data_IF_181680909409
#
_entry.id   IF_181680909409
#
_cell.length_a   1.000
_cell.length_b   1.000
_cell.length_c   1.000
_cell.angle_alpha   90.00
_cell.angle_beta   90.00
_cell.angle_gamma   90.00
#
_symmetry.space_group_name_H-M   'P 1'
#
loop_
_entity.id
_entity.type
_entity.pdbx_description
1 polymer ?
#
# COMPACT_ATOMS: atom_id res chain seq x y z
N UNK A 1 22.76 -17.97 -0.12
CA UNK A 1 21.72 -17.21 0.78
C UNK A 1 22.10 -15.41 0.63
N UNK A 2 21.68 -14.82 0.36
CA UNK A 2 22.71 -13.11 0.12
C UNK A 2 22.83 -12.53 1.65
N UNK A 3 23.72 -11.99 2.20
CA UNK A 3 23.73 -10.76 3.40
C UNK A 3 22.54 -10.03 3.34
N UNK A 4 22.36 -9.69 2.22
CA UNK A 4 20.80 -8.47 1.98
C UNK A 4 19.56 -9.36 1.96
N UNK A 5 19.58 -10.77 2.42
CA UNK A 5 18.09 -11.36 2.25
C UNK A 5 18.09 -11.85 3.73
N UNK A 6 19.22 -12.24 4.93
CA UNK A 6 18.88 -12.40 6.30
C UNK A 6 18.65 -10.94 6.83
N UNK A 7 19.51 -9.92 6.49
CA UNK A 7 18.93 -8.29 6.99
C UNK A 7 17.62 -8.29 6.92
N UNK A 8 16.49 -8.39 5.47
CA UNK A 8 15.63 -8.06 5.39
C UNK A 8 14.97 -9.21 6.63
N UNK A 9 15.11 -10.24 6.50
CA UNK A 9 14.49 -11.49 7.41
C UNK A 9 14.08 -11.04 8.70
N UNK A 10 15.25 -10.52 9.27
CA UNK A 10 14.92 -9.64 10.85
C UNK A 10 14.56 -8.92 10.87
N UNK A 11 14.69 -7.27 9.96
CA UNK A 11 13.77 -7.17 10.05
C UNK A 11 12.46 -6.61 9.80
N UNK A 12 11.78 -7.33 8.42
CA UNK A 12 10.69 -7.80 8.34
C UNK A 12 9.95 -7.80 8.94
N UNK A 13 9.85 -8.70 9.90
CA UNK A 13 8.95 -8.86 10.78
C UNK A 13 8.51 -7.68 12.04
N UNK A 14 9.27 -6.16 12.60
CA UNK A 14 9.02 -5.91 13.41
C UNK A 14 8.43 -4.56 12.22
N UNK A 15 8.95 -4.73 10.34
CA UNK A 15 7.83 -3.73 10.00
C UNK A 15 6.64 -4.36 9.60
N UNK A 16 6.47 -5.12 9.07
CA UNK A 16 5.09 -6.02 9.47
C UNK A 16 4.12 -5.97 10.96
N UNK A 17 4.79 -5.68 11.66
CA UNK A 17 4.03 -5.44 12.71
C UNK A 17 3.68 -4.04 13.00
N UNK A 18 4.65 -2.88 12.31
CA UNK A 18 4.71 -1.72 12.29
C UNK A 18 3.22 -1.30 11.36
N UNK A 19 3.29 -2.24 10.35
CA UNK A 19 2.33 -1.96 8.92
C UNK A 19 0.65 -2.48 9.20
N UNK A 20 1.25 -3.60 10.17
CA UNK A 20 -0.58 -4.42 10.69
C UNK A 20 -1.21 -3.10 11.42
N UNK A 21 -0.54 -2.98 12.94
CA UNK A 21 -0.61 -1.57 13.53
C UNK A 21 -1.15 -0.39 12.68
N UNK A 22 -0.72 0.81 11.30
CA UNK A 22 -1.16 1.16 10.63
C UNK A 22 -2.46 0.87 10.36
N UNK A 23 -2.78 -0.49 9.81
CA UNK A 23 -3.65 -1.15 8.97
C UNK A 23 -4.91 -1.44 10.16
N UNK A 24 -4.20 -1.54 11.34
CA UNK A 24 -4.94 -1.66 12.53
C UNK A 24 -5.61 -0.06 12.58
N UNK A 25 -5.13 1.08 12.25
CA UNK A 25 -5.56 2.11 12.94
C UNK A 25 -5.03 2.28 14.07
N UNK A 26 -4.50 2.01 14.88
CA UNK A 26 -3.28 2.03 15.89
C UNK A 26 -2.63 3.52 16.24
N UNK A 27 -2.63 3.90 17.41
CA UNK A 27 -2.18 5.37 17.31
C UNK A 27 -0.66 5.44 17.45
N UNK A 28 0.17 5.32 16.71
CA UNK A 28 1.56 5.21 16.38
C UNK A 28 2.19 6.67 16.59
N UNK A 29 2.89 6.52 17.71
CA UNK A 29 3.75 7.63 18.16
C UNK A 29 4.82 7.77 17.12
N UNK A 30 4.87 8.97 17.48
CA UNK A 30 6.22 9.43 16.52
C UNK A 30 7.34 8.61 16.31
N UNK A 31 8.09 8.41 17.39
CA UNK A 31 9.20 7.37 17.85
C UNK A 31 9.05 6.00 16.98
N UNK A 32 7.90 5.31 16.96
CA UNK A 32 7.72 4.27 15.91
C UNK A 32 7.71 4.37 14.88
N UNK A 33 7.07 5.54 14.41
CA UNK A 33 6.93 6.05 13.16
C UNK A 33 8.28 6.16 12.61
N UNK A 34 9.22 6.83 13.21
CA UNK A 34 10.58 6.86 12.43
C UNK A 34 11.77 5.71 12.72
N UNK A 35 10.80 4.85 13.63
CA UNK A 35 12.06 3.46 13.71
C UNK A 35 11.03 2.65 12.20
N UNK A 36 10.27 2.73 11.88
CA UNK A 36 9.94 2.13 10.85
C UNK A 36 10.71 2.65 9.45
N UNK A 37 10.57 3.93 9.59
CA UNK A 37 10.99 4.27 8.61
C UNK A 37 12.86 4.49 8.30
N UNK A 38 13.07 4.46 9.89
CA UNK A 38 14.60 4.44 9.82
C UNK A 38 15.14 2.83 9.19
N UNK A 39 14.07 1.93 9.17
CA UNK A 39 14.30 0.59 9.05
C UNK A 39 14.10 0.14 7.74
N UNK A 40 13.46 0.59 7.02
CA UNK A 40 13.28 1.07 5.61
C UNK A 40 14.54 1.66 4.98
N UNK A 41 14.87 2.78 5.50
CA UNK A 41 16.03 3.76 5.06
C UNK A 41 17.09 2.98 5.20
N UNK A 42 17.49 2.18 6.32
CA UNK A 42 18.60 1.35 6.65
C UNK A 42 18.49 0.05 5.12
N UNK A 43 17.73 -0.52 5.18
CA UNK A 43 17.56 -1.54 4.62
C UNK A 43 17.93 -1.19 3.09
N UNK A 44 17.22 -0.15 2.48
CA UNK A 44 17.82 0.77 1.44
C UNK A 44 18.83 0.80 0.76
N UNK A 45 19.57 1.40 2.06
CA UNK A 45 21.15 1.89 1.38
C UNK A 45 21.87 0.97 2.21
N UNK A 46 21.77 -0.66 2.82
CA UNK A 46 22.85 -1.57 3.08
C UNK A 46 22.64 -1.82 1.55
N UNK A 47 24.28 -1.76 1.88
CA UNK A 47 25.79 -2.05 0.61
C UNK A 47 25.54 -3.70 0.59
N UNK A 48 24.76 -3.97 -1.07
CA UNK A 48 24.78 -5.86 -1.74
C UNK A 48 26.27 -5.82 -1.48
N UNK A 49 27.17 -6.83 -1.06
CA UNK A 49 28.45 -7.21 -0.98
C UNK A 49 28.88 -7.91 -2.73
N UNK A 50 27.72 -8.43 -3.43
CA UNK A 50 27.57 -8.85 -4.41
C UNK A 50 28.09 -7.35 -5.50
N UNK A 51 27.87 -6.11 -5.50
CA UNK A 51 28.28 -5.16 -6.27
C UNK A 51 29.76 -4.57 -6.83
N UNK A 52 30.95 -5.25 -6.00
CA UNK A 52 32.20 -4.82 -6.54
C UNK A 52 32.14 -5.76 -8.41
N UNK A 53 31.41 -4.49 -8.87
CA UNK A 53 32.65 -4.53 -10.13
C UNK A 53 33.59 -2.91 -10.25
N UNK A 54 34.88 -3.85 -10.40
CA UNK A 54 35.75 -3.17 -10.89
C UNK A 54 35.71 -1.30 -11.18
N UNK A 55 36.21 -0.65 -10.25
CA UNK A 55 36.03 0.89 -10.72
C UNK A 55 36.75 1.25 -11.61
N UNK A 56 36.38 1.27 -13.28
CA UNK A 56 37.06 1.81 -14.14
C UNK A 56 36.54 3.58 -13.54
N UNK A 57 38.16 4.16 -14.01
CA UNK A 57 38.19 5.60 -13.91
C UNK A 57 38.16 6.42 -15.15
N UNK A 58 36.50 6.83 -15.59
CA UNK A 58 36.46 7.68 -16.63
C UNK A 58 35.18 8.17 -16.05
N UNK A 59 34.19 8.77 -15.75
CA UNK A 59 33.09 9.74 -15.92
C UNK A 59 32.69 10.60 -14.80
N UNK A 60 32.63 11.85 -14.88
CA UNK A 60 31.37 13.19 -14.73
C UNK A 60 30.51 12.82 -13.58
N UNK A 61 31.10 13.27 -12.36
CA UNK A 61 29.61 13.78 -11.71
C UNK A 61 28.26 13.01 -12.05
N UNK A 62 27.79 12.28 -11.62
CA UNK A 62 26.62 11.49 -11.03
C UNK A 62 26.75 10.48 -9.92
N UNK A 63 25.73 10.61 -9.17
CA UNK A 63 25.67 10.17 -7.67
C UNK A 63 26.34 8.77 -7.48
N UNK A 64 27.08 8.79 -6.10
CA UNK A 64 27.58 7.25 -5.65
C UNK A 64 26.68 6.04 -5.65
N UNK A 65 25.98 5.38 -6.36
CA UNK A 65 25.00 4.54 -6.57
C UNK A 65 25.27 3.14 -6.40
N UNK A 66 25.47 2.95 -5.24
CA UNK A 66 25.35 1.39 -5.09
C UNK A 66 24.30 0.76 -5.56
N UNK A 67 24.20 -0.25 -5.83
CA UNK A 67 23.27 -0.81 -6.24
C UNK A 67 21.87 -0.81 -5.07
N UNK A 68 20.83 0.07 -5.15
CA UNK A 68 20.13 0.09 -4.32
C UNK A 68 19.23 -1.01 -4.13
N UNK A 69 19.32 -1.67 -2.77
CA UNK A 69 18.41 -2.41 -2.43
C UNK A 69 17.09 -2.65 -2.16
N UNK A 70 16.36 -2.26 -3.04
CA UNK A 70 14.66 -2.20 -2.96
C UNK A 70 13.84 -3.33 -2.69
N UNK A 71 13.95 -3.83 -4.16
CA UNK A 71 13.21 -4.86 -4.56
C UNK A 71 12.65 -5.86 -4.11
N UNK A 72 13.38 -6.43 -2.90
CA UNK A 72 13.15 -7.60 -1.89
C UNK A 72 12.28 -6.85 -0.93
N UNK A 73 12.16 -5.68 -0.23
CA UNK A 73 11.53 -4.91 0.37
C UNK A 73 10.29 -4.35 -0.25
N UNK A 74 9.92 -4.35 -1.48
CA UNK A 74 9.14 -3.79 -2.54
C UNK A 74 8.17 -5.76 -2.99
N UNK A 75 8.66 -6.19 -3.22
CA UNK A 75 8.57 -7.65 -3.37
C UNK A 75 7.47 -7.98 -2.32
N UNK A 76 7.91 -7.98 -0.84
CA UNK A 76 7.45 -8.28 0.44
C UNK A 76 6.18 -7.55 1.01
N UNK A 77 6.05 -6.32 0.50
CA UNK A 77 5.59 -4.93 0.56
C UNK A 77 4.03 -5.25 -0.21
N UNK A 78 4.33 -5.84 -1.29
CA UNK A 78 3.09 -5.80 -2.60
C UNK A 78 2.51 -7.27 -2.09
N UNK A 79 3.00 -8.05 -1.74
CA UNK A 79 3.10 -9.51 -1.37
C UNK A 79 1.86 -9.14 0.18
N UNK A 80 2.43 -8.58 1.25
CA UNK A 80 1.33 -7.89 2.41
C UNK A 80 0.46 -7.10 2.26
N UNK A 81 0.32 -6.36 1.20
CA UNK A 81 -0.87 -5.34 0.98
C UNK A 81 -2.08 -6.38 -0.08
N UNK A 82 -1.48 -7.08 -0.79
CA UNK A 82 -2.68 -8.31 -1.35
C UNK A 82 -2.87 -9.39 -0.14
N UNK A 83 -2.27 -9.78 0.59
CA UNK A 83 -3.10 -10.63 1.91
C UNK A 83 -3.86 -9.99 3.02
N UNK A 84 -3.85 -8.44 2.82
CA UNK A 84 -3.99 -7.86 3.67
C UNK A 84 -5.45 -7.42 2.93
N UNK A 85 -5.77 -6.79 1.92
CA UNK A 85 -6.69 -6.62 1.08
C UNK A 85 -7.90 -8.26 0.98
N UNK A 86 -7.06 -9.20 0.96
CA UNK A 86 -7.94 -10.60 0.64
C UNK A 86 -8.40 -10.58 1.95
N UNK A 87 -7.94 -10.69 3.01
CA UNK A 87 -8.43 -10.41 4.57
C UNK A 87 -9.67 -9.48 4.67
N UNK A 88 -9.75 -8.40 3.71
CA UNK A 88 -11.00 -7.60 4.14
C UNK A 88 -12.27 -7.86 3.24
N UNK A 89 -11.49 -8.80 1.66
CA UNK A 89 -12.33 -9.56 0.85
C UNK A 89 -13.25 -10.61 1.65
N UNK A 90 -12.67 -11.28 2.57
CA UNK A 90 -13.13 -12.39 3.30
C UNK A 90 -14.16 -12.15 4.12
N UNK A 91 -13.63 -10.69 4.99
CA UNK A 91 -14.85 -10.26 5.69
C UNK A 91 -16.26 -9.59 5.30
N UNK A 92 -16.00 -9.01 3.77
CA UNK A 92 -17.05 -8.60 3.31
C UNK A 92 -17.56 -9.39 2.55
N UNK A 93 -17.04 -10.94 2.30
CA UNK A 93 -18.39 -11.93 0.87
C UNK A 93 -19.53 -11.82 1.61
N UNK A 94 -20.00 -12.08 2.73
CA UNK A 94 -21.39 -12.78 3.89
C UNK A 94 -21.84 -11.36 4.01
N UNK A 95 -21.67 -9.73 4.01
CA UNK A 95 -22.58 -8.72 4.30
C UNK A 95 -23.66 -8.94 3.06
N UNK A 96 -24.84 -8.18 3.62
CA UNK A 96 -25.86 -8.08 2.63
C UNK A 96 -26.72 -6.42 2.89
N UNK A 97 -26.62 -5.81 1.55
CA UNK A 97 -27.83 -4.67 1.22
C UNK A 97 -26.54 -3.62 2.10
N UNK A 98 -27.05 -2.68 2.63
CA UNK A 98 -26.89 -1.23 3.84
C UNK A 98 -25.43 -1.89 5.05
N UNK A 99 -25.44 -3.05 5.05
CA UNK A 99 -24.24 -3.45 6.14
C UNK A 99 -23.08 -3.68 5.08
N UNK A 100 -23.36 -4.09 3.62
CA UNK A 100 -22.27 -4.24 2.65
C UNK A 100 -21.47 -2.64 1.71
N UNK A 101 -22.63 -1.76 1.96
CA UNK A 101 -22.50 -0.49 1.82
C UNK A 101 -21.75 0.51 3.18
N UNK A 102 -22.04 0.46 4.33
CA UNK A 102 -21.36 0.71 5.58
C UNK A 102 -19.67 0.19 6.33
N UNK A 103 -19.55 -1.58 5.30
CA UNK A 103 -18.37 -1.99 5.42
C UNK A 103 -17.52 -1.28 4.78
N UNK A 104 -18.11 -1.24 3.24
CA UNK A 104 -17.19 -1.29 2.14
C UNK A 104 -16.83 0.46 2.24
N UNK A 105 -17.47 1.42 2.85
CA UNK A 105 -17.44 2.94 3.39
C UNK A 105 -16.39 3.17 4.23
N UNK A 106 -16.68 2.39 5.32
CA UNK A 106 -15.52 2.23 6.57
C UNK A 106 -14.19 1.59 5.87
N UNK A 107 -14.31 0.04 5.46
CA UNK A 107 -13.04 -0.10 5.50
C UNK A 107 -12.18 0.99 4.19
N UNK A 108 -12.47 0.99 3.49
CA UNK A 108 -12.02 2.14 2.47
C UNK A 108 -11.29 3.23 2.84
N UNK A 109 -11.87 3.76 4.06
CA UNK A 109 -11.52 5.37 4.70
C UNK A 109 -10.74 5.05 5.24
N UNK A 110 -10.27 3.47 6.06
CA UNK A 110 -9.29 3.14 6.82
C UNK A 110 -8.47 2.45 6.30
N UNK A 111 -8.29 2.10 4.85
CA UNK A 111 -7.50 1.08 4.02
C UNK A 111 -6.62 2.20 3.56
N UNK A 112 -7.87 3.84 2.92
CA UNK A 112 -7.23 4.87 2.19
C UNK A 112 -5.98 5.57 3.27
N UNK A 113 -6.51 5.59 4.64
CA UNK A 113 -5.60 6.61 5.03
C UNK A 113 -4.92 6.01 5.78
N UNK A 114 -4.65 4.31 6.39
CA UNK A 114 -3.56 3.64 6.51
C UNK A 114 -2.75 3.92 5.20
N UNK A 115 -3.18 3.59 4.29
CA UNK A 115 -1.82 3.58 2.95
C UNK A 115 -1.25 4.73 2.90
N UNK A 116 -1.92 5.77 3.52
CA UNK A 116 -0.79 7.22 3.14
C UNK A 116 0.06 7.22 4.20
N UNK A 117 0.12 6.82 5.57
CA UNK A 117 0.54 6.44 6.35
C UNK A 117 1.90 5.82 5.94
N UNK A 118 1.69 4.39 5.26
CA UNK A 118 2.30 3.28 4.83
C UNK A 118 3.50 4.18 3.85
N UNK A 119 2.93 4.86 2.81
CA UNK A 119 3.65 5.57 1.93
C UNK A 119 4.79 6.47 2.59
N UNK A 120 4.56 7.28 3.73
CA UNK A 120 4.89 8.13 4.32
C UNK A 120 5.75 7.37 4.61
N UNK A 121 6.00 6.27 5.81
CA UNK A 121 6.86 5.15 6.10
C UNK A 121 8.25 4.76 5.12
N UNK A 122 7.30 4.53 3.56
CA UNK A 122 8.33 3.90 2.91
C UNK A 122 8.96 5.07 1.74
N UNK A 123 8.49 6.23 2.51
CA UNK A 123 8.76 6.97 1.11
C UNK A 123 10.52 7.60 0.52
N UNK A 124 11.52 6.76 1.56
CA UNK A 124 13.23 6.58 0.95
C UNK A 124 12.71 5.68 -0.22
N UNK A 125 12.29 4.22 0.10
CA UNK A 125 12.09 3.39 -1.37
C UNK A 125 11.09 4.05 -2.26
N UNK A 126 10.03 4.89 -2.47
CA UNK A 126 9.61 5.62 -3.11
C UNK A 126 10.47 6.70 -3.97
N UNK A 127 11.12 7.53 -2.93
CA UNK A 127 12.00 8.14 -3.82
C UNK A 127 13.17 7.82 -4.56
N UNK A 128 13.68 6.71 -4.05
CA UNK A 128 15.33 5.94 -4.54
C UNK A 128 14.73 5.17 -5.28
N UNK A 129 14.36 3.57 -5.17
CA UNK A 129 14.15 2.71 -6.09
C UNK A 129 13.31 2.72 -6.79
N UNK A 130 11.75 3.08 -5.97
CA UNK A 130 10.51 2.94 -7.49
C UNK A 130 10.83 4.05 -8.33
N UNK A 131 11.62 5.39 -7.92
CA UNK A 131 11.10 6.44 -9.26
C UNK A 131 12.05 6.03 -10.14
N UNK A 132 13.47 5.12 -9.41
CA UNK A 132 14.71 4.97 -10.38
C UNK A 132 14.21 3.95 -11.33
N UNK A 133 13.38 2.49 -11.02
CA UNK A 133 12.73 1.36 -11.81
C UNK A 133 11.73 2.15 -12.64
N UNK A 134 10.93 3.19 -12.32
CA UNK A 134 10.02 3.57 -12.93
C UNK A 134 10.69 4.28 -14.42
N UNK A 135 12.23 5.18 -14.02
CA UNK A 135 12.69 5.59 -15.46
C UNK A 135 13.60 4.92 -16.33
N UNK A 136 14.01 3.43 -15.67
CA UNK A 136 14.62 1.77 -16.24
C UNK A 136 13.64 1.71 -17.31
N UNK A 137 11.81 2.17 -17.32
CA UNK A 137 10.99 1.58 -18.02
C UNK A 137 10.25 0.38 -17.42
N UNK A 138 10.40 -0.19 -15.92
CA UNK A 138 10.27 -1.24 -15.45
C UNK A 138 8.37 -1.37 -15.69
N UNK A 139 7.66 -2.18 -16.04
CA UNK A 139 6.17 -1.89 -15.96
C UNK A 139 5.92 -2.85 -15.01
N UNK A 140 4.55 -1.85 -13.75
CA UNK A 140 3.74 -2.33 -12.97
C UNK A 140 5.13 -2.30 -11.89
N UNK A 141 5.94 -1.45 -11.90
CA UNK A 141 6.62 -1.14 -10.37
C UNK A 141 5.68 0.90 -10.24
N UNK A 142 4.98 0.60 -8.88
CA UNK A 142 4.64 1.91 -8.42
C UNK A 142 5.09 2.27 -7.53
N UNK A 143 4.49 3.85 -6.78
CA UNK A 143 4.57 4.05 -5.43
C UNK A 143 3.88 3.44 -4.57
N UNK A 144 4.10 2.87 -3.26
CA UNK A 144 3.21 2.50 -2.56
C UNK A 144 2.29 3.02 -2.42
N UNK A 145 1.59 4.34 -2.23
CA UNK A 145 0.71 4.69 -2.25
C UNK A 145 -0.08 4.18 -3.55
N UNK A 146 -0.22 4.21 -4.44
CA UNK A 146 -0.42 3.70 -6.12
C UNK A 146 -0.63 2.12 -5.91
N UNK A 147 0.48 1.76 -5.59
CA UNK A 147 0.36 0.18 -5.25
C UNK A 147 -0.94 -0.34 -4.57
N UNK A 148 -0.96 0.28 -3.48
CA UNK A 148 -2.18 -0.05 -2.37
C UNK A 148 -3.85 -0.13 -3.15
N UNK A 149 -3.53 1.32 -3.76
CA UNK A 149 -4.92 1.86 -4.54
C UNK A 149 -5.17 0.49 -5.63
N UNK A 150 -3.97 0.30 -6.08
CA UNK A 150 -4.37 -0.52 -7.75
C UNK A 150 -4.48 -2.00 -6.96
N UNK A 151 -4.00 -2.39 -6.07
CA UNK A 151 -4.47 -4.09 -4.94
C UNK A 151 -5.45 -3.81 -4.29
N UNK A 152 -6.34 -2.60 -3.86
CA UNK A 152 -7.64 -2.64 -3.33
C UNK A 152 -8.86 -2.79 -4.68
N UNK A 153 -8.27 -2.23 -5.67
CA UNK A 153 -9.01 -2.03 -7.09
C UNK A 153 -9.19 -3.36 -7.69
N UNK A 154 -8.11 -3.99 -7.70
CA UNK A 154 -7.75 -5.73 -8.30
C UNK A 154 -8.58 -6.59 -7.55
N UNK A 155 -8.36 -6.53 -6.46
CA UNK A 155 -8.98 -7.59 -5.38
C UNK A 155 -9.63 -7.51 -4.58
N UNK A 156 -10.18 -6.46 -4.40
CA UNK A 156 -11.55 -6.00 -3.62
C UNK A 156 -12.81 -5.22 -4.14
N UNK A 157 -12.46 -4.32 -4.76
CA UNK A 157 -13.20 -3.64 -5.71
C UNK A 157 -14.24 -4.14 -6.99
N UNK A 158 -13.45 -4.57 -7.81
CA UNK A 158 -13.51 -5.60 -8.99
C UNK A 158 -14.43 -6.82 -9.13
N UNK A 159 -14.06 -7.20 -7.58
CA UNK A 159 -15.37 -8.70 -7.36
C UNK A 159 -16.23 -7.91 -6.60
N UNK A 160 -16.48 -7.00 -6.15
CA UNK A 160 -17.85 -6.61 -5.18
C UNK A 160 -18.44 -5.69 -6.28
N UNK A 161 -18.08 -4.62 -7.40
CA UNK A 161 -18.25 -3.91 -8.46
C UNK A 161 -19.69 -3.93 -8.75
N UNK A 162 -19.98 -4.96 -8.97
CA UNK A 162 -21.80 -5.21 -9.29
C UNK A 162 -22.73 -5.08 -8.16
N UNK A 163 -22.31 -5.47 -6.55
CA UNK A 163 -23.14 -6.17 -5.43
C UNK A 163 -22.99 -4.30 -5.22
N UNK A 164 -21.74 -3.43 -4.97
CA UNK A 164 -21.67 -2.15 -4.33
C UNK A 164 -22.95 -1.28 -5.29
N UNK A 165 -22.48 -1.36 -6.51
CA UNK A 165 -23.04 -0.44 -7.82
C UNK A 165 -24.68 -0.58 -7.77
N UNK A 166 -25.32 -2.24 -7.16
CA UNK A 166 -26.68 -2.37 -6.93
C UNK A 166 -27.36 -2.23 -5.25
N UNK A 167 -26.58 -1.70 -4.91
CA UNK A 167 -26.87 -1.28 -3.39
C UNK A 167 -26.68 -0.19 -3.28
N UNK A 168 -25.59 0.76 -4.24
CA UNK A 168 -25.71 2.34 -4.42
C UNK A 168 -27.05 2.75 -4.95
N UNK A 169 -27.68 1.95 -6.04
CA UNK A 169 -28.59 2.21 -7.37
C UNK A 169 -30.28 2.26 -6.11
N UNK A 170 -29.95 1.10 -5.28
CA UNK A 170 -31.14 0.83 -4.25
C UNK A 170 -31.29 2.04 -3.70
N UNK A 171 -30.25 2.59 -3.36
CA UNK A 171 -30.13 3.47 -1.21
C UNK A 171 -30.53 5.12 -2.18
N UNK A 172 -30.00 5.50 -3.82
CA UNK A 172 -30.40 6.31 -4.56
C UNK A 172 -31.89 6.43 -4.84
N UNK A 173 -32.85 5.13 -5.41
CA UNK A 173 -34.36 5.18 -5.46
C UNK A 173 -35.03 5.12 -3.68
N UNK A 174 -34.34 4.78 -3.10
CA UNK A 174 -35.10 5.08 -1.85
C UNK A 174 -35.03 6.56 -1.32
N UNK A 175 -33.71 7.13 -1.77
CA UNK A 175 -33.82 8.68 -1.43
C UNK A 175 -34.77 9.51 -2.36
N UNK A 176 -35.10 9.03 -3.81
CA UNK A 176 -36.17 9.89 -4.53
C UNK A 176 -37.35 9.64 -3.88
N UNK A 177 -37.60 7.96 -3.17
CA UNK A 177 -38.86 7.85 -2.32
C UNK A 177 -39.14 8.67 -1.08
N UNK A 178 -38.17 9.68 -0.73
CA UNK A 178 -38.03 10.35 0.25
C UNK A 178 -37.76 10.20 1.64
N UNK A 179 -37.04 8.97 1.11
CA UNK A 179 -36.06 8.81 2.52
C UNK A 179 -35.15 9.68 3.07
N UNK A 180 -34.77 9.94 3.94
CA UNK A 180 -33.29 10.81 4.84
C UNK A 180 -32.57 9.72 4.68
N UNK A 181 -31.42 10.05 3.54
CA UNK A 181 -30.30 8.96 4.12
C UNK A 181 -28.60 9.42 4.03
N UNK A 182 -27.99 8.97 4.19
CA UNK A 182 -26.81 9.65 4.58
C UNK A 182 -25.86 10.05 2.87
N UNK A 183 -26.10 10.71 3.07
CA UNK A 183 -25.60 11.44 0.95
C UNK A 183 -24.22 11.41 1.13
N UNK A 184 -22.94 11.41 2.49
CA UNK A 184 -21.73 11.17 2.84
C UNK A 184 -21.12 10.28 2.93
N UNK A 185 -22.02 8.84 3.26
CA UNK A 185 -21.80 7.34 2.52
C UNK A 185 -21.51 7.61 1.38
N UNK A 186 -22.40 7.44 0.24
CA UNK A 186 -22.38 6.95 -1.18
C UNK A 186 -21.70 8.16 -1.41
N UNK A 187 -21.07 9.42 -1.31
CA UNK A 187 -19.76 9.92 -1.99
C UNK A 187 -18.65 9.02 -1.61
N UNK A 188 -18.26 8.62 -0.48
CA UNK A 188 -16.95 8.45 -0.14
C UNK A 188 -17.24 6.97 -1.17
N UNK A 189 -18.09 6.20 -1.44
CA UNK A 189 -18.13 5.00 -2.15
C UNK A 189 -17.77 4.78 -3.47
N UNK A 190 -18.52 6.52 -4.20
CA UNK A 190 -18.27 6.63 -5.20
C UNK A 190 -16.63 7.56 -5.36
N UNK A 191 -16.34 8.06 -4.20
CA UNK A 191 -14.68 8.46 -4.56
C UNK A 191 -14.28 6.69 -4.31
N UNK A 192 -14.15 6.04 -3.66
CA UNK A 192 -13.95 3.99 -3.87
C UNK A 192 -13.58 3.75 -5.54
N UNK A 193 -14.94 3.76 -6.02
CA UNK A 193 -15.08 3.16 -7.11
C UNK A 193 -14.44 4.25 -8.58
N UNK A 194 -14.01 5.54 -8.08
CA UNK A 194 -12.98 6.49 -9.09
C UNK A 194 -11.70 6.18 -9.21
N UNK A 195 -11.56 6.49 -7.35
CA UNK A 195 -9.53 6.13 -6.88
C UNK A 195 -9.09 5.12 -7.39
#
# INVERSE_FOLDING_TARGET
>A
MSASAGNLALVWDDLKNGFDAIFRLETIKRKRYMELHTHVYNYCTSVDPKSHTTPSRSAIETEPGGKLVGFELYKKLRNYLKAHVHSLKLKGNNLVDEETLSYFEKAWTEFRFASRVLDGVCNYLNRHWVKRECEEGRKNVYVVYTLALITWREHLLKPHARVLISAILREIERERRGEILSTLRLRKIIECLVE
#
